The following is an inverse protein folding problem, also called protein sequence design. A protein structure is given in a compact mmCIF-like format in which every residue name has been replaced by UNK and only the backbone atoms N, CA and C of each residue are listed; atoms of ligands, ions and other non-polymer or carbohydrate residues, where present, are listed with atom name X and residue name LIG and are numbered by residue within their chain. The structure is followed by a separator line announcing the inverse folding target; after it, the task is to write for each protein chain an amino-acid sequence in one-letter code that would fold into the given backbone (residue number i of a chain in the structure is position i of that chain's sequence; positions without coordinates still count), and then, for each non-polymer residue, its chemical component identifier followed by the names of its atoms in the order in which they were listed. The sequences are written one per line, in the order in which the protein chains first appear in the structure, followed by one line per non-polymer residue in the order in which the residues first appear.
data_IF_716537351953
#
_entry.id   IF_716537351953
#
_cell.length_a   1.000
_cell.length_b   1.000
_cell.length_c   1.000
_cell.angle_alpha   90.00
_cell.angle_beta   90.00
_cell.angle_gamma   90.00
#
_symmetry.space_group_name_H-M   'P 1'
#
loop_
_entity.id
_entity.type
_entity.pdbx_description
1 polymer ?
#
# COMPACT_ATOMS: atom_id res chain seq x y z
N UNK A 1 -2.69 20.36 24.77
CA UNK A 1 -3.39 19.99 26.29
C UNK A 1 -3.28 21.40 27.28
N UNK A 2 -1.59 21.44 27.92
CA UNK A 2 -1.31 22.32 28.91
C UNK A 2 -1.54 23.82 28.37
N UNK A 3 -1.27 24.58 27.17
CA UNK A 3 -1.81 25.55 26.88
C UNK A 3 -3.31 25.72 26.80
N UNK A 4 -3.76 24.63 26.62
CA UNK A 4 -5.37 25.55 27.25
C UNK A 4 -5.97 24.77 27.81
N UNK A 5 -5.35 24.03 29.32
CA UNK A 5 -6.12 23.63 30.27
C UNK A 5 -6.68 22.34 30.33
N UNK A 6 -6.45 22.05 29.15
CA UNK A 6 -6.87 20.69 29.26
C UNK A 6 -6.22 19.26 29.55
N UNK A 7 -7.00 18.30 30.53
CA UNK A 7 -6.81 17.41 31.01
C UNK A 7 -7.11 15.81 30.46
N UNK A 8 -6.14 15.31 29.88
CA UNK A 8 -6.77 13.50 29.72
C UNK A 8 -7.28 12.75 30.68
N UNK A 9 -8.48 11.97 30.35
CA UNK A 9 -8.56 11.16 31.65
C UNK A 9 -7.76 9.85 31.16
N UNK A 10 -6.73 9.08 32.01
CA UNK A 10 -6.05 7.85 31.71
C UNK A 10 -7.05 6.54 32.27
N UNK A 11 -8.56 7.01 33.03
CA UNK A 11 -8.88 5.52 33.24
C UNK A 11 -9.16 4.88 31.86
N UNK A 12 -8.00 3.34 31.94
CA UNK A 12 -8.46 2.35 30.96
C UNK A 12 -9.69 1.85 31.05
N UNK A 13 -10.95 2.73 30.71
CA UNK A 13 -12.08 2.31 30.27
C UNK A 13 -12.06 0.93 29.25
N UNK A 14 -11.83 -0.33 29.56
CA UNK A 14 -11.78 -1.40 28.64
C UNK A 14 -11.77 -1.11 27.13
N UNK A 15 -10.29 -1.67 26.79
CA UNK A 15 -9.97 -1.67 25.20
C UNK A 15 -11.07 -3.19 24.65
N UNK A 16 -12.00 -2.77 24.22
CA UNK A 16 -13.07 -3.19 23.51
C UNK A 16 -12.29 -3.49 22.04
N UNK A 17 -11.89 -4.80 21.89
CA UNK A 17 -11.08 -5.25 20.23
C UNK A 17 -12.29 -4.88 19.64
N UNK A 18 -12.35 -3.28 18.91
CA UNK A 18 -13.06 -3.42 17.95
C UNK A 18 -12.94 -3.11 16.56
N UNK A 19 -13.29 -3.99 15.54
CA UNK A 19 -13.36 -3.63 14.28
C UNK A 19 -14.28 -2.85 13.40
N UNK A 20 -14.03 -1.47 13.33
CA UNK A 20 -14.36 -0.47 12.15
C UNK A 20 -14.36 -1.02 11.05
N UNK A 21 -15.41 -0.61 10.24
CA UNK A 21 -15.02 -0.60 9.11
C UNK A 21 -14.17 0.47 8.49
N UNK A 22 -13.30 0.13 7.69
CA UNK A 22 -12.41 1.28 6.99
C UNK A 22 -13.27 1.73 5.72
N UNK A 23 -12.75 2.53 5.40
CA UNK A 23 -12.95 3.29 3.65
C UNK A 23 -13.45 2.03 3.03
N UNK A 24 -14.71 2.17 2.28
CA UNK A 24 -15.01 1.27 0.85
C UNK A 24 -15.26 2.08 0.00
N UNK A 25 -14.91 1.76 -0.94
CA UNK A 25 -14.83 2.27 -2.01
C UNK A 25 -14.47 1.66 -3.66
N UNK A 26 -15.74 1.40 -4.28
CA UNK A 26 -15.82 0.23 -5.51
C UNK A 26 -14.79 -0.89 -5.85
N UNK A 27 -15.57 -1.81 -5.72
CA UNK A 27 -14.55 -2.51 -6.66
C UNK A 27 -13.68 -2.61 -7.83
N UNK A 28 -12.36 -2.18 -7.94
CA UNK A 28 -11.79 -2.18 -8.99
C UNK A 28 -11.75 -2.82 -10.15
N UNK A 29 -12.11 -2.39 -11.15
CA UNK A 29 -11.59 -3.32 -12.15
C UNK A 29 -10.31 -3.42 -13.14
N UNK A 30 -9.95 -4.52 -12.94
CA UNK A 30 -8.62 -4.60 -13.40
C UNK A 30 -8.53 -4.98 -14.61
N UNK A 31 -7.38 -4.42 -15.15
CA UNK A 31 -6.47 -3.94 -16.59
C UNK A 31 -6.13 -3.08 -16.89
N UNK A 32 -5.89 -2.92 -18.52
CA UNK A 32 -4.86 -2.04 -18.74
C UNK A 32 -5.67 -0.56 -19.45
N UNK A 33 -5.63 0.44 -19.12
CA UNK A 33 -6.42 1.39 -19.36
C UNK A 33 -5.22 2.59 -19.89
N UNK A 34 -5.84 3.23 -21.03
CA UNK A 34 -4.75 4.23 -21.65
C UNK A 34 -5.68 6.01 -21.15
N UNK A 35 -4.77 6.98 -20.96
CA UNK A 35 -5.05 7.86 -20.49
C UNK A 35 -6.00 8.58 -19.37
N UNK A 36 -5.57 7.93 -17.92
CA UNK A 36 -6.10 7.52 -17.15
C UNK A 36 -5.60 9.02 -15.76
N UNK A 37 -6.26 10.07 -15.59
CA UNK A 37 -5.52 11.08 -14.58
C UNK A 37 -6.37 9.93 -12.96
N UNK A 38 -4.97 10.22 -11.93
CA UNK A 38 -5.05 10.02 -10.33
C UNK A 38 -5.25 11.08 -9.65
N UNK A 39 -6.17 11.59 -9.15
CA UNK A 39 -7.00 12.53 -8.34
C UNK A 39 -6.90 11.96 -6.87
N UNK A 40 -6.15 12.93 -6.18
CA UNK A 40 -6.45 12.78 -5.05
C UNK A 40 -6.91 13.92 -4.52
N UNK A 41 -7.51 13.47 -2.74
CA UNK A 41 -7.90 14.10 -1.85
C UNK A 41 -6.62 15.13 -0.94
N UNK A 42 -6.71 16.31 -0.91
CA UNK A 42 -5.68 16.80 -0.03
C UNK A 42 -5.74 16.86 1.50
N UNK A 43 -5.40 15.68 2.10
CA UNK A 43 -5.83 15.49 3.61
C UNK A 43 -7.40 15.27 3.75
N UNK A 44 -7.63 14.41 2.88
CA UNK A 44 -9.40 13.81 3.40
C UNK A 44 -9.52 13.91 4.71
N UNK A 45 -8.90 12.78 5.51
CA UNK A 45 -9.19 12.65 7.12
C UNK A 45 -9.10 14.22 8.28
N UNK A 46 -8.27 14.62 7.69
CA UNK A 46 -7.71 15.92 8.22
C UNK A 46 -9.22 16.96 8.05
N UNK A 47 -9.38 16.96 6.75
CA UNK A 47 -10.19 17.76 6.39
C UNK A 47 -11.70 17.57 6.74
N UNK A 48 -11.93 16.83 7.02
CA UNK A 48 -13.43 15.77 7.57
C UNK A 48 -13.49 16.30 8.86
N UNK A 49 -12.50 16.41 9.99
CA UNK A 49 -12.19 16.74 10.73
C UNK A 49 -12.67 17.86 11.52
N UNK A 50 -11.71 18.95 10.63
CA UNK A 50 -11.21 19.84 11.03
C UNK A 50 -13.31 20.62 10.40
N UNK A 51 -13.68 20.24 9.26
CA UNK A 51 -15.30 20.95 8.99
C UNK A 51 -16.47 20.38 9.90
N UNK A 52 -16.26 19.22 10.26
CA UNK A 52 -17.33 18.53 11.42
C UNK A 52 -17.12 18.56 12.74
N UNK A 53 -15.87 19.34 13.40
CA UNK A 53 -15.42 20.15 14.32
C UNK A 53 -15.36 18.32 15.64
N UNK A 54 -14.89 17.59 14.61
CA UNK A 54 -14.63 16.02 15.29
C UNK A 54 -13.76 15.94 16.21
N UNK A 55 -14.36 15.89 17.78
CA UNK A 55 -13.19 16.10 18.62
C UNK A 55 -13.86 14.86 20.07
N UNK A 56 -12.72 14.76 20.86
CA UNK A 56 -13.28 14.22 22.03
C UNK A 56 -13.91 15.30 22.81
N UNK A 57 -13.22 16.53 22.94
CA UNK A 57 -13.89 17.95 23.76
C UNK A 57 -14.98 18.50 23.34
N UNK A 58 -15.52 17.72 22.40
CA UNK A 58 -16.81 18.38 21.84
C UNK A 58 -17.85 17.48 21.19
N UNK A 59 -17.66 16.14 22.13
CA UNK A 59 -18.26 14.90 21.91
C UNK A 59 -19.62 14.87 22.78
N UNK A 60 -20.83 14.75 22.41
CA UNK A 60 -21.99 14.86 23.00
C UNK A 60 -22.59 13.55 23.62
N UNK A 61 -22.26 12.88 24.64
CA UNK A 61 -22.90 11.87 25.21
C UNK A 61 -24.24 11.48 25.79
N UNK A 62 -24.96 13.14 26.28
CA UNK A 62 -26.28 13.26 26.66
C UNK A 62 -27.12 14.76 26.49
N UNK A 63 -28.25 14.75 25.57
CA UNK A 63 -28.78 15.57 25.09
C UNK A 63 -28.62 16.99 25.81
N UNK A 64 -28.01 17.65 24.92
CA UNK A 64 -27.50 19.30 25.56
C UNK A 64 -28.41 20.18 24.36
N UNK A 65 -28.65 21.54 25.14
CA UNK A 65 -29.08 22.92 24.31
C UNK A 65 -28.10 22.92 23.26
N UNK A 66 -26.98 23.11 23.29
CA UNK A 66 -25.64 22.93 22.41
C UNK A 66 -26.14 22.85 20.42
N UNK A 67 -26.05 23.62 19.88
CA UNK A 67 -25.93 23.44 18.65
C UNK A 67 -25.15 22.10 17.97
N UNK A 68 -25.28 21.12 17.34
CA UNK A 68 -24.50 19.81 17.30
C UNK A 68 -24.94 19.93 15.46
N UNK A 69 -24.14 18.63 15.67
CA UNK A 69 -23.68 17.78 14.25
C UNK A 69 -24.20 16.23 14.46
N UNK A 70 -25.27 15.62 13.65
CA UNK A 70 -25.45 14.37 13.92
C UNK A 70 -24.75 13.44 12.51
N UNK A 71 -23.61 12.74 12.74
CA UNK A 71 -22.94 11.98 12.31
C UNK A 71 -24.02 10.57 12.05
N UNK A 72 -24.53 10.35 11.14
CA UNK A 72 -25.15 8.65 10.97
C UNK A 72 -24.45 7.85 10.60
N UNK A 73 -23.80 6.78 11.17
CA UNK A 73 -22.69 5.96 10.83
C UNK A 73 -23.47 4.53 11.16
N UNK A 74 -23.97 4.13 9.72
CA UNK A 74 -24.74 2.97 9.74
C UNK A 74 -25.95 3.13 9.87
N UNK A 75 -26.70 2.20 9.64
CA UNK A 75 -28.21 2.42 9.76
C UNK A 75 -28.99 2.11 10.68
N UNK A 76 -27.67 2.20 12.13
CA UNK A 76 -28.29 1.93 13.60
C UNK A 76 -27.12 2.78 14.60
N UNK A 77 -26.59 3.84 14.31
CA UNK A 77 -25.72 4.61 15.14
C UNK A 77 -25.63 5.75 14.98
N UNK A 78 -25.80 7.06 15.74
CA UNK A 78 -25.73 7.93 15.66
C UNK A 78 -24.84 9.03 16.27
N UNK A 79 -23.79 9.31 15.94
CA UNK A 79 -22.81 10.63 16.97
C UNK A 79 -23.29 12.03 16.73
N UNK A 80 -22.95 12.83 18.17
CA UNK A 80 -23.45 14.36 18.05
C UNK A 80 -22.54 15.04 18.26
N UNK A 81 -22.21 15.93 17.77
CA UNK A 81 -20.71 16.69 17.94
C UNK A 81 -20.95 18.35 18.01
N UNK A 82 -20.59 19.18 18.84
CA UNK A 82 -21.31 20.51 18.92
C UNK A 82 -20.35 21.37 17.76
N UNK A 83 -21.33 22.51 17.32
CA UNK A 83 -20.77 23.24 15.97
C UNK A 83 -19.67 24.11 16.99
N UNK A 84 -19.99 24.55 17.75
CA UNK A 84 -18.97 25.27 19.20
C UNK A 84 -18.67 25.26 20.14
N UNK A 85 -17.61 25.60 20.80
CA UNK A 85 -16.27 25.97 20.12
C UNK A 85 -15.82 24.93 19.67
N UNK A 86 -14.90 25.66 19.06
CA UNK A 86 -13.80 24.62 18.03
C UNK A 86 -12.73 23.26 18.85
N UNK A 87 -13.17 22.36 18.93
CA UNK A 87 -12.57 21.37 19.68
C UNK A 87 -10.79 21.40 19.57
N UNK A 88 -10.42 20.84 20.39
CA UNK A 88 -9.00 20.71 20.32
C UNK A 88 -8.01 20.19 19.40
N UNK A 89 -8.40 18.86 18.82
CA UNK A 89 -7.90 18.03 17.52
C UNK A 89 -8.06 18.97 16.24
N UNK A 90 -9.64 19.74 15.91
CA UNK A 90 -9.46 20.63 14.95
C UNK A 90 -8.17 21.66 14.75
N UNK A 91 -8.41 22.41 16.31
CA UNK A 91 -7.58 23.64 16.15
C UNK A 91 -6.05 22.93 15.73
N UNK A 92 -5.96 21.93 16.34
CA UNK A 92 -4.49 21.39 16.11
C UNK A 92 -4.30 20.99 14.89
N UNK A 93 -5.23 20.35 14.09
CA UNK A 93 -5.08 20.49 12.44
C UNK A 93 -4.90 21.52 11.76
N UNK A 94 -6.03 22.49 12.32
CA UNK A 94 -6.06 23.89 11.68
C UNK A 94 -4.37 24.68 11.35
N UNK A 95 -3.86 24.39 12.59
CA UNK A 95 -2.42 24.85 12.83
C UNK A 95 -1.08 23.85 11.84
N UNK A 96 -1.49 23.09 11.87
CA UNK A 96 -0.53 21.87 10.86
C UNK A 96 -1.11 22.27 9.58
N UNK A 97 -2.21 22.24 9.44
CA UNK A 97 -2.27 22.53 7.57
C UNK A 97 -1.53 23.97 7.45
N UNK A 98 -2.02 24.87 7.97
CA UNK A 98 -1.73 26.26 7.70
C UNK A 98 -0.13 26.49 7.61
N UNK A 99 0.74 25.91 8.78
CA UNK A 99 1.86 26.04 8.68
C UNK A 99 2.55 25.26 7.59
N UNK A 100 1.65 23.88 6.76
CA UNK A 100 2.48 23.37 5.80
C UNK A 100 1.83 24.11 4.60
N UNK A 101 0.83 24.85 4.48
CA UNK A 101 0.57 25.80 3.29
C UNK A 101 1.59 26.80 3.35
N UNK A 102 2.21 27.34 4.31
CA UNK A 102 3.13 28.68 4.59
C UNK A 102 4.49 27.41 4.13
N UNK A 103 5.37 26.12 4.49
CA UNK A 103 6.50 26.04 3.71
C UNK A 103 6.07 25.48 2.43
N UNK A 104 4.54 24.93 2.03
CA UNK A 104 4.72 24.55 0.86
C UNK A 104 5.03 26.07 -0.35
N UNK A 105 4.25 27.35 0.31
CA UNK A 105 4.44 28.82 -0.38
C UNK A 105 6.08 28.97 -0.84
N UNK A 106 6.92 28.63 0.77
CA UNK A 106 8.37 28.98 0.46
C UNK A 106 8.91 28.31 -0.49
N UNK A 107 8.24 26.91 -0.21
CA UNK A 107 9.26 25.43 -1.52
C UNK A 107 9.05 26.09 -2.76
N UNK A 108 8.21 26.75 -3.08
CA UNK A 108 7.61 26.65 -4.40
C UNK A 108 8.39 28.40 -4.79
N UNK A 109 8.97 29.25 -4.61
CA UNK A 109 10.11 30.18 -4.44
C UNK A 109 11.23 30.03 -4.30
N UNK A 110 11.88 28.80 -3.65
CA UNK A 110 13.16 28.65 -3.20
C UNK A 110 13.39 28.03 -4.33
N UNK A 111 14.75 27.49 -4.65
CA UNK A 111 16.02 27.18 -5.05
C UNK A 111 17.13 26.90 -4.83
N UNK A 112 17.57 25.64 -5.04
CA UNK A 112 19.07 24.92 -4.75
C UNK A 112 18.81 23.79 -3.42
N UNK A 113 19.19 23.94 -2.67
CA UNK A 113 19.69 23.05 -1.32
C UNK A 113 18.00 24.01 -0.52
N UNK A 114 17.26 25.09 -0.64
CA UNK A 114 16.83 25.34 0.21
C UNK A 114 15.58 24.70 -0.23
N UNK A 115 15.12 24.51 -1.59
CA UNK A 115 14.04 24.15 -1.86
C UNK A 115 13.98 22.28 -1.62
N UNK A 116 15.20 21.99 -1.49
CA UNK A 116 15.24 20.76 -1.08
C UNK A 116 14.78 20.33 0.50
N UNK A 117 15.33 21.34 1.05
CA UNK A 117 15.19 21.64 2.87
C UNK A 117 13.20 21.49 3.22
N UNK A 118 13.10 22.57 2.64
CA UNK A 118 11.63 22.91 2.47
C UNK A 118 10.27 21.75 1.79
N UNK A 119 10.69 21.38 1.12
CA UNK A 119 10.47 19.89 0.17
C UNK A 119 10.07 18.73 1.14
N UNK A 120 11.31 19.01 2.30
CA UNK A 120 11.67 17.85 3.04
C UNK A 120 10.59 18.27 4.44
N UNK A 121 10.78 19.24 5.01
CA UNK A 121 9.97 19.80 5.78
C UNK A 121 8.23 19.48 5.90
N UNK A 122 7.48 19.70 4.53
CA UNK A 122 6.48 19.54 4.33
C UNK A 122 6.35 18.16 4.45
N UNK A 123 6.60 17.44 4.65
CA UNK A 123 6.14 15.78 4.39
C UNK A 123 6.28 15.25 5.77
N UNK A 124 6.83 15.72 7.01
CA UNK A 124 6.88 15.60 7.98
C UNK A 124 5.29 16.22 8.84
N UNK A 125 4.93 17.20 8.13
CA UNK A 125 3.46 17.92 8.50
C UNK A 125 2.82 17.29 7.97
N UNK A 126 2.80 16.89 7.00
CA UNK A 126 1.54 15.71 6.19
C UNK A 126 1.32 14.68 6.77
N UNK A 127 2.48 13.90 7.11
CA UNK A 127 2.34 12.60 8.22
C UNK A 127 1.87 13.16 9.59
N UNK A 128 2.42 14.08 10.06
CA UNK A 128 1.84 14.31 11.55
C UNK A 128 0.15 14.91 11.15
N UNK A 129 -0.48 15.30 10.27
CA UNK A 129 -1.59 15.68 9.95
C UNK A 129 -2.39 14.27 9.89
N UNK A 130 -2.15 13.50 8.81
CA UNK A 130 -2.65 12.28 8.44
C UNK A 130 -2.88 11.49 9.67
N UNK A 131 -1.59 11.39 10.50
CA UNK A 131 -1.23 10.65 11.94
C UNK A 131 -2.68 11.02 13.46
N UNK A 132 -2.91 12.14 12.97
CA UNK A 132 -4.32 12.69 13.59
C UNK A 132 -5.43 11.65 13.73
N UNK A 133 -5.88 10.87 12.71
CA UNK A 133 -6.69 10.50 12.48
C UNK A 133 -6.33 8.90 13.12
N UNK A 134 -5.43 8.33 12.89
CA UNK A 134 -4.71 7.35 13.27
C UNK A 134 -4.90 7.70 14.58
N UNK A 135 -4.65 8.08 15.27
CA UNK A 135 -3.99 8.50 16.67
C UNK A 135 -5.97 8.05 17.80
N UNK A 136 -7.07 8.29 16.77
CA UNK A 136 -8.20 8.21 17.04
C UNK A 136 -8.47 6.42 16.91
N UNK A 137 -7.74 5.58 15.74
CA UNK A 137 -8.62 4.65 15.78
C UNK A 137 -7.35 3.56 16.31
N UNK A 138 -6.51 3.76 17.28
CA UNK A 138 -5.64 3.58 17.73
C UNK A 138 -5.76 2.56 19.16
N UNK A 139 -5.13 0.92 19.21
CA UNK A 139 -5.46 0.21 20.28
C UNK A 139 -4.71 0.56 21.54
N UNK A 140 -3.39 1.03 21.24
CA UNK A 140 -1.88 0.88 21.87
C UNK A 140 -2.00 2.47 22.60
N UNK A 141 -2.83 2.99 22.58
CA UNK A 141 -3.06 4.29 23.39
C UNK A 141 -4.49 4.40 23.72
N UNK A 142 -4.84 3.37 24.79
CA UNK A 142 -6.54 3.74 25.06
C UNK A 142 -6.94 5.05 25.72
N UNK A 143 -6.20 6.33 26.03
CA UNK A 143 -6.26 7.57 26.44
C UNK A 143 -6.62 8.61 25.49
N UNK A 144 -6.07 7.97 23.79
CA UNK A 144 -6.44 8.77 22.77
C UNK A 144 -7.26 8.06 21.64
N UNK A 145 -7.99 6.92 22.35
CA UNK A 145 -8.44 6.17 21.45
C UNK A 145 -10.39 6.90 21.32
N UNK A 146 -10.77 7.59 20.23
CA UNK A 146 -11.97 7.88 19.92
C UNK A 146 -12.68 7.28 18.88
N UNK A 147 -13.33 6.06 19.13
CA UNK A 147 -13.75 5.40 18.37
C UNK A 147 -15.15 6.00 17.20
N UNK A 148 -15.70 7.02 18.18
CA UNK A 148 -16.99 7.51 17.49
C UNK A 148 -15.71 8.73 16.55
N UNK A 149 -15.48 9.35 17.29
CA UNK A 149 -14.87 10.48 15.82
C UNK A 149 -14.01 9.40 14.55
N UNK A 150 -13.48 8.15 14.64
CA UNK A 150 -13.28 7.15 13.55
C UNK A 150 -13.67 6.87 12.63
N UNK A 151 -15.34 6.27 13.27
CA UNK A 151 -16.00 5.74 12.45
C UNK A 151 -16.83 7.15 11.95
N UNK A 152 -17.12 8.87 12.39
CA UNK A 152 -18.05 9.18 11.59
C UNK A 152 -16.80 10.10 10.69
N UNK A 153 -15.34 9.86 11.02
CA UNK A 153 -14.52 10.96 10.11
C UNK A 153 -14.54 9.74 8.92
N UNK A 154 -14.25 8.16 9.03
CA UNK A 154 -14.65 7.60 7.52
C UNK A 154 -15.92 7.37 7.05
N UNK A 155 -16.94 7.64 7.66
CA UNK A 155 -18.19 8.00 6.92
C UNK A 155 -18.57 8.76 6.42
N UNK A 156 -18.27 9.98 6.77
CA UNK A 156 -18.35 11.12 5.67
C UNK A 156 -17.08 10.91 4.86
N UNK A 157 -15.77 10.76 5.02
CA UNK A 157 -14.98 10.62 3.90
C UNK A 157 -15.34 9.86 2.85
N UNK A 158 -15.95 8.61 3.36
CA UNK A 158 -16.31 7.65 2.14
C UNK A 158 -17.78 8.43 1.45
N UNK A 159 -18.27 9.25 1.96
CA UNK A 159 -19.51 9.94 1.15
C UNK A 159 -19.36 10.85 0.48
N UNK A 160 -18.24 11.79 0.96
CA UNK A 160 -16.89 12.70 -0.30
C UNK A 160 -16.72 12.14 -1.34
N UNK A 161 -16.02 10.55 -1.08
CA UNK A 161 -15.46 10.05 -1.91
C UNK A 161 -16.54 9.46 -3.17
N UNK A 162 -17.79 9.27 -2.88
CA UNK A 162 -18.90 8.00 -3.34
C UNK A 162 -19.34 9.56 -4.27
N UNK A 163 -19.51 10.90 -3.57
CA UNK A 163 -20.13 12.49 -4.06
C UNK A 163 -19.31 12.61 -5.07
N UNK A 164 -17.85 12.34 -4.90
CA UNK A 164 -16.72 13.04 -5.96
C UNK A 164 -16.88 12.02 -6.90
N UNK A 165 -16.87 11.07 -6.96
CA UNK A 165 -17.05 10.16 -8.01
C UNK A 165 -18.42 9.82 -9.18
N UNK A 166 -19.68 10.26 -8.64
CA UNK A 166 -21.01 10.29 -8.82
C UNK A 166 -20.83 11.62 -9.58
N UNK A 167 -20.76 12.83 -9.17
CA UNK A 167 -20.71 14.00 -9.85
C UNK A 167 -19.59 13.75 -11.00
N UNK A 168 -18.27 13.42 -10.80
CA UNK A 168 -17.39 13.31 -12.18
C UNK A 168 -17.74 12.13 -13.10
N UNK A 169 -18.53 11.21 -12.83
CA UNK A 169 -19.00 10.45 -14.07
C UNK A 169 -20.09 10.72 -14.71
N UNK A 170 -21.23 11.56 -13.69
CA UNK A 170 -22.31 11.62 -14.60
C UNK A 170 -21.94 13.19 -15.37
N UNK A 171 -20.98 14.49 -14.92
CA UNK A 171 -20.47 15.43 -15.70
C UNK A 171 -20.03 15.36 -16.79
N UNK A 172 -18.52 14.18 -16.78
CA UNK A 172 -17.58 14.04 -17.94
C UNK A 172 -17.78 13.12 -18.62
N UNK A 173 -18.79 11.80 -18.11
CA UNK A 173 -19.16 10.75 -19.05
C UNK A 173 -17.44 9.86 -18.92
N UNK A 174 -17.03 10.03 -17.40
CA UNK A 174 -15.68 8.91 -17.58
C UNK A 174 -15.82 8.20 -16.55
N UNK A 175 -15.06 6.86 -17.25
CA UNK A 175 -15.42 5.83 -16.62
C UNK A 175 -14.19 5.36 -15.33
N UNK A 176 -14.72 5.28 -14.25
CA UNK A 176 -14.20 5.40 -12.22
C UNK A 176 -13.41 4.23 -13.13
N UNK A 177 -11.98 4.11 -12.78
CA UNK A 177 -11.06 2.66 -12.54
C UNK A 177 -11.01 1.84 -11.35
N UNK A 178 -10.65 3.38 -11.02
CA UNK A 178 -9.73 2.92 -9.13
C UNK A 178 -10.30 3.74 -8.10
N UNK A 179 -10.96 3.41 -7.11
CA UNK A 179 -11.03 4.29 -6.05
C UNK A 179 -10.42 3.79 -4.87
N UNK A 180 -9.13 4.04 -4.40
CA UNK A 180 -8.51 3.69 -2.92
C UNK A 180 -9.19 4.64 -1.75
N UNK A 181 -9.47 3.84 -0.78
CA UNK A 181 -10.41 4.10 0.38
C UNK A 181 -9.99 5.35 0.82
N UNK A 182 -8.29 5.70 0.66
CA UNK A 182 -7.79 6.78 2.29
C UNK A 182 -7.71 8.23 1.07
N UNK A 183 -8.07 8.34 -0.21
CA UNK A 183 -8.02 9.43 -0.60
C UNK A 183 -7.79 9.91 -2.22
N UNK A 184 -7.87 8.46 -3.10
CA UNK A 184 -7.40 8.67 -4.42
C UNK A 184 -8.32 8.14 -5.42
N UNK A 185 -8.72 8.68 -6.50
CA UNK A 185 -9.74 8.16 -7.80
C UNK A 185 -8.73 8.61 -8.68
N UNK A 186 -8.61 7.05 -9.48
CA UNK A 186 -8.29 6.91 -10.67
C UNK A 186 -9.55 6.72 -11.80
N UNK A 187 -9.71 7.87 -12.89
CA UNK A 187 -10.48 8.09 -13.76
C UNK A 187 -10.27 8.40 -14.83
N UNK A 188 -10.50 7.33 -16.34
CA UNK A 188 -10.26 7.01 -17.66
C UNK A 188 -11.02 8.69 -18.15
N UNK A 189 -10.15 9.79 -18.39
CA UNK A 189 -10.49 11.00 -19.19
C UNK A 189 -10.16 10.77 -20.40
N UNK A 190 -11.67 11.18 -20.98
CA UNK A 190 -11.17 11.43 -23.14
C UNK A 190 -10.36 13.20 -22.70
N UNK A 191 -10.89 14.07 -21.95
CA UNK A 191 -11.19 15.78 -21.65
C UNK A 191 -10.62 16.11 -20.38
N UNK A 192 -9.81 17.09 -20.32
CA UNK A 192 -9.05 17.35 -19.35
C UNK A 192 -10.42 18.48 -17.96
N UNK A 193 -10.19 17.80 -16.89
CA UNK A 193 -11.30 17.86 -15.90
C UNK A 193 -10.88 19.06 -15.51
N UNK A 194 -11.69 20.70 -15.71
CA UNK A 194 -11.70 21.42 -15.04
C UNK A 194 -10.75 21.78 -13.73
N UNK A 195 -10.54 22.89 -13.39
CA UNK A 195 -9.68 23.19 -12.24
C UNK A 195 -11.03 23.47 -11.50
N UNK A 196 -11.68 24.28 -11.84
CA UNK A 196 -12.86 24.62 -10.98
C UNK A 196 -13.59 23.81 -10.30
N UNK A 197 -13.80 22.45 -11.19
CA UNK A 197 -14.91 21.61 -10.44
C UNK A 197 -13.49 20.55 -9.77
N UNK A 198 -11.96 20.59 -9.87
CA UNK A 198 -11.43 20.05 -8.78
C UNK A 198 -11.76 20.59 -7.54
N UNK A 199 -11.48 22.23 -7.32
CA UNK A 199 -11.70 23.19 -6.32
C UNK A 199 -13.41 23.19 -5.59
N UNK A 200 -14.14 22.46 -6.50
CA UNK A 200 -15.48 22.16 -5.47
C UNK A 200 -15.90 21.11 -5.07
N UNK A 201 -14.92 19.93 -5.22
CA UNK A 201 -15.00 18.67 -4.44
C UNK A 201 -13.70 18.75 -3.88
N UNK A 202 -13.15 19.49 -3.25
CA UNK A 202 -11.12 19.29 -3.45
C UNK A 202 -10.21 18.24 -3.54
N UNK A 203 -10.85 17.99 -4.73
CA UNK A 203 -9.76 16.98 -5.30
C UNK A 203 -8.43 17.73 -6.08
N UNK A 204 -7.42 17.31 -5.97
CA UNK A 204 -6.11 17.72 -6.39
C UNK A 204 -5.35 16.84 -7.63
N UNK A 205 -4.99 17.09 -8.70
CA UNK A 205 -4.60 16.40 -9.37
C UNK A 205 -3.25 16.12 -8.86
N UNK A 206 -2.84 14.73 -9.09
CA UNK A 206 -1.68 14.02 -8.66
C UNK A 206 -1.02 13.43 -9.87
N UNK A 207 -1.24 12.66 -10.83
CA UNK A 207 -1.04 12.36 -12.39
C UNK A 207 -1.35 12.04 -13.02
N UNK A 208 -1.38 12.44 -14.33
CA UNK A 208 -1.91 11.75 -15.98
C UNK A 208 -1.12 10.76 -15.99
N UNK A 209 -1.53 9.48 -16.29
CA UNK A 209 -0.61 8.37 -17.03
C UNK A 209 -0.97 7.58 -18.63
N UNK A 210 -0.68 7.92 -19.15
CA UNK A 210 -0.80 7.34 -20.49
C UNK A 210 -0.90 6.11 -20.30
N UNK A 211 -0.63 5.41 -19.57
CA UNK A 211 -0.92 4.19 -19.37
C UNK A 211 -1.29 3.83 -17.80
N UNK A 212 -2.58 3.31 -17.61
CA UNK A 212 -2.21 2.78 -16.26
C UNK A 212 -2.88 0.84 -16.15
N UNK A 213 -1.88 0.29 -15.29
CA UNK A 213 -2.08 -0.81 -15.77
C UNK A 213 -2.71 -1.55 -13.70
N UNK A 214 -3.74 -1.74 -13.90
CA UNK A 214 -4.43 -1.60 -12.39
C UNK A 214 -4.61 -3.47 -12.19
N UNK A 215 -3.79 -3.76 -11.64
CA UNK A 215 -4.01 -5.39 -11.03
C UNK A 215 -5.16 -5.97 -10.23
N UNK A 216 -4.89 -5.03 -9.11
CA UNK A 216 -5.83 -5.17 -7.89
C UNK A 216 -6.24 -4.12 -7.17
N UNK A 217 -6.60 -3.96 -5.95
CA UNK A 217 -7.00 -3.15 -4.93
C UNK A 217 -5.24 -2.77 -4.84
N UNK A 218 -5.11 -1.26 -4.65
CA UNK A 218 -3.47 -1.24 -4.15
C UNK A 218 -2.09 -1.75 -4.98
N UNK A 219 -2.83 -2.54 -5.93
CA UNK A 219 -1.75 -2.73 -7.05
C UNK A 219 -2.12 -2.56 -8.34
N UNK A 220 -0.88 -1.12 -8.65
CA UNK A 220 -1.03 -0.96 -9.60
C UNK A 220 -0.03 0.06 -10.48
N UNK A 221 0.43 0.09 -11.78
CA UNK A 221 1.47 0.41 -12.46
C UNK A 221 1.14 1.40 -12.98
N UNK A 222 1.62 2.83 -13.13
CA UNK A 222 1.65 3.75 -14.43
C UNK A 222 2.51 4.75 -15.04
N UNK A 223 2.47 4.43 -16.35
CA UNK A 223 3.74 5.66 -16.85
C UNK A 223 3.04 7.07 -17.01
N UNK A 224 3.85 8.06 -16.63
CA UNK A 224 3.37 9.19 -16.37
C UNK A 224 3.15 9.64 -18.08
N UNK A 225 2.51 10.54 -18.25
CA UNK A 225 2.31 11.05 -19.59
C UNK A 225 3.67 12.35 -19.73
N UNK A 226 4.50 12.22 -21.04
CA UNK A 226 5.05 13.52 -21.22
C UNK A 226 6.51 12.73 -20.39
N UNK A 227 6.44 12.17 -19.19
CA UNK A 227 7.61 12.27 -19.05
C UNK A 227 8.38 10.43 -19.26
N UNK A 228 7.28 9.50 -19.58
CA UNK A 228 7.29 8.02 -19.48
C UNK A 228 8.10 7.45 -18.61
N UNK A 229 7.85 8.10 -16.84
CA UNK A 229 8.32 7.42 -15.91
C UNK A 229 7.31 6.65 -15.31
N UNK A 230 8.49 5.74 -14.86
CA UNK A 230 6.94 4.44 -14.20
C UNK A 230 6.92 5.02 -12.95
N UNK A 231 5.53 4.29 -12.39
CA UNK A 231 5.11 4.44 -10.72
C UNK A 231 4.65 3.26 -11.03
N UNK A 232 5.33 2.69 -9.70
CA UNK A 232 4.98 1.36 -8.83
C UNK A 232 4.44 1.26 -7.62
N UNK A 233 2.84 0.79 -7.81
CA UNK A 233 2.40 0.94 -6.23
C UNK A 233 1.91 -0.59 -5.93
N UNK A 234 2.34 -0.86 -4.74
CA UNK A 234 1.87 -2.19 -3.91
C UNK A 234 2.71 -3.93 -5.03
N UNK A 235 2.65 -3.26 -5.94
CA UNK A 235 3.70 -4.32 -7.02
C UNK A 235 4.86 -4.91 -6.39
N UNK A 236 5.54 -5.96 -6.86
CA UNK A 236 6.91 -7.00 -6.80
C UNK A 236 7.68 -5.76 -6.61
N UNK A 237 8.59 -4.53 -7.09
CA UNK A 237 9.20 -3.69 -7.37
C UNK A 237 8.95 -2.84 -6.54
N UNK A 238 8.32 -2.57 -5.76
CA UNK A 238 7.68 -1.82 -4.73
C UNK A 238 7.96 -1.96 -3.46
N UNK A 239 8.32 -3.32 -3.69
CA UNK A 239 8.34 -4.47 -2.51
C UNK A 239 9.57 -4.91 -1.53
N UNK A 240 9.77 -4.30 -0.47
CA UNK A 240 11.02 -4.70 0.07
C UNK A 240 11.70 -6.60 0.11
N UNK A 241 10.27 -7.08 0.17
CA UNK A 241 10.70 -8.68 0.32
C UNK A 241 10.82 -9.64 -0.50
N UNK A 242 11.16 -8.80 -1.78
CA UNK A 242 11.26 -9.49 -3.09
C UNK A 242 12.92 -9.59 -3.48
N UNK A 243 12.71 -10.53 -4.25
CA UNK A 243 14.56 -10.74 -4.44
C UNK A 243 15.29 -9.93 -5.81
N UNK A 244 16.20 -9.13 -5.87
CA UNK A 244 16.91 -8.13 -7.25
C UNK A 244 16.01 -8.91 -7.94
N UNK A 245 16.18 -10.57 -8.65
CA UNK A 245 16.00 -10.91 -9.66
C UNK A 245 14.85 -11.05 -10.24
N UNK A 246 14.26 -11.06 -9.26
CA UNK A 246 12.36 -11.20 -9.44
C UNK A 246 11.96 -9.83 -9.68
N UNK A 247 12.47 -8.75 -8.99
CA UNK A 247 12.00 -7.00 -9.06
C UNK A 247 12.51 -6.76 -10.58
N UNK A 248 13.47 -7.53 -11.51
CA UNK A 248 14.43 -6.96 -12.26
C UNK A 248 13.23 -7.72 -14.17
N UNK A 249 12.87 -9.18 -13.51
CA UNK A 249 11.97 -9.89 -14.35
C UNK A 249 10.64 -9.32 -14.65
N UNK A 250 10.00 -8.59 -13.52
CA UNK A 250 8.51 -8.13 -13.25
C UNK A 250 9.03 -6.70 -13.65
N UNK A 251 10.05 -5.81 -13.68
CA UNK A 251 9.90 -4.96 -14.64
C UNK A 251 10.12 -4.42 -15.90
N UNK A 252 10.99 -5.63 -16.35
CA UNK A 252 10.99 -5.48 -18.07
C UNK A 252 9.85 -6.32 -18.45
N UNK A 253 9.47 -7.44 -17.86
CA UNK A 253 7.67 -7.64 -18.22
C UNK A 253 6.69 -6.82 -18.20
N UNK A 254 6.86 -5.95 -17.44
CA UNK A 254 5.82 -4.67 -17.24
C UNK A 254 6.04 -3.77 -18.40
N UNK A 255 7.36 -3.33 -18.47
CA UNK A 255 7.73 -2.35 -19.26
C UNK A 255 7.38 -2.74 -20.57
N UNK A 256 7.70 -4.46 -20.92
CA UNK A 256 7.24 -4.38 -22.82
C UNK A 256 5.70 -4.50 -22.72
N UNK A 257 4.55 -4.97 -21.62
CA UNK A 257 3.52 -4.59 -21.70
C UNK A 257 3.40 -3.12 -21.66
N UNK A 258 3.63 -1.98 -20.88
CA UNK A 258 3.42 -0.39 -21.08
C UNK A 258 3.40 -0.09 -22.91
N UNK A 259 5.02 -0.78 -22.97
CA UNK A 259 5.34 -0.64 -24.58
C UNK A 259 4.42 -0.92 -25.64
N UNK A 260 3.02 -2.02 -25.21
CA UNK A 260 2.69 -2.54 -25.89
C UNK A 260 3.24 -3.76 -27.11
N UNK A 261 3.62 -4.49 -25.96
CA UNK A 261 4.98 -5.35 -27.20
C UNK A 261 4.17 -6.46 -27.85
N UNK A 262 4.16 -7.41 -28.59
CA UNK A 262 3.53 -8.58 -29.12
C UNK A 262 3.72 -9.66 -27.98
N UNK A 263 2.49 -10.05 -27.85
CA UNK A 263 2.00 -11.51 -26.69
C UNK A 263 3.37 -11.96 -26.93
N UNK A 264 4.26 -12.60 -27.99
CA UNK A 264 4.76 -13.54 -28.16
C UNK A 264 5.97 -13.03 -27.35
N UNK A 265 6.53 -11.90 -27.77
CA UNK A 265 7.97 -11.50 -27.17
C UNK A 265 7.81 -11.67 -25.84
N UNK A 266 6.85 -10.96 -25.18
CA UNK A 266 6.73 -11.02 -23.76
C UNK A 266 6.75 -12.99 -23.14
N UNK A 267 6.24 -14.10 -23.81
CA UNK A 267 6.53 -15.17 -23.11
C UNK A 267 7.62 -16.03 -23.68
N UNK A 268 8.32 -15.28 -24.98
CA UNK A 268 9.50 -15.62 -24.96
C UNK A 268 10.30 -15.27 -23.90
N UNK A 269 9.99 -13.75 -23.48
CA UNK A 269 11.05 -13.46 -22.66
C UNK A 269 11.10 -13.80 -21.29
N UNK A 270 9.85 -14.15 -20.69
CA UNK A 270 9.29 -14.75 -19.58
C UNK A 270 10.17 -16.33 -19.52
N UNK A 271 10.09 -17.08 -20.90
CA UNK A 271 10.58 -18.57 -20.66
C UNK A 271 12.17 -18.29 -20.85
N UNK A 272 12.83 -17.24 -21.08
CA UNK A 272 13.63 -17.37 -21.44
C UNK A 272 14.28 -17.01 -19.66
N UNK A 273 13.46 -16.02 -19.14
CA UNK A 273 13.99 -15.81 -17.42
C UNK A 273 14.00 -17.38 -16.62
N UNK A 274 13.02 -17.81 -17.02
CA UNK A 274 12.85 -18.92 -15.86
C UNK A 274 13.33 -20.18 -16.53
N UNK A 275 14.03 -20.13 -17.29
CA UNK A 275 14.84 -21.14 -18.12
C UNK A 275 16.33 -21.03 -17.39
N UNK A 276 16.61 -19.21 -17.42
CA UNK A 276 18.05 -19.14 -16.48
C UNK A 276 18.28 -19.29 -15.11
N UNK A 277 16.94 -19.03 -14.35
CA UNK A 277 16.58 -19.38 -13.03
C UNK A 277 17.47 -20.98 -13.28
N UNK A 278 16.51 -21.85 -13.53
CA UNK A 278 16.37 -23.38 -13.45
C UNK A 278 17.83 -24.05 -14.23
N UNK A 279 18.49 -23.13 -14.72
CA UNK A 279 19.63 -23.22 -15.04
C UNK A 279 20.62 -23.10 -14.42
N UNK A 280 20.81 -22.33 -12.81
CA UNK A 280 21.54 -21.83 -12.31
C UNK A 280 22.47 -20.76 -12.88
N UNK A 281 21.96 -20.09 -13.87
CA UNK A 281 22.39 -18.71 -14.49
C UNK A 281 22.46 -17.78 -13.32
N UNK A 282 22.28 -17.32 -12.51
CA UNK A 282 21.38 -16.87 -12.08
C UNK A 282 22.94 -16.52 -10.85
N UNK A 283 23.26 -15.28 -10.38
CA UNK A 283 23.84 -14.98 -8.67
C UNK A 283 23.43 -14.88 -7.93
N UNK A 284 23.51 -15.59 -7.03
CA UNK A 284 23.35 -15.88 -5.69
C UNK A 284 22.68 -14.69 -4.57
N UNK A 285 23.18 -13.27 -4.79
CA UNK A 285 23.20 -12.56 -3.72
C UNK A 285 21.41 -11.84 -4.78
N UNK A 286 21.61 -12.21 -5.76
CA UNK A 286 20.37 -11.67 -6.72
C UNK A 286 19.13 -12.35 -6.16
N UNK A 287 19.22 -13.51 -5.59
CA UNK A 287 18.01 -14.60 -5.04
C UNK A 287 17.83 -14.15 -3.92
N UNK A 288 18.83 -12.70 -2.61
CA UNK A 288 18.78 -13.49 -1.47
C UNK A 288 17.57 -12.44 -1.22
N UNK A 289 16.33 -12.58 -0.26
CA UNK A 289 15.32 -12.00 0.67
C UNK A 289 15.58 -11.45 1.72
N UNK A 290 15.26 -10.26 2.10
CA UNK A 290 15.21 -9.32 3.38
C UNK A 290 13.87 -9.33 3.49
N UNK A 291 13.68 -9.82 5.30
CA UNK A 291 12.65 -9.48 6.05
C UNK A 291 12.45 -9.28 7.20
N UNK A 292 11.91 -8.41 7.59
CA UNK A 292 12.20 -7.45 9.01
C UNK A 292 10.94 -8.51 9.79
N UNK A 293 12.16 -8.83 11.38
CA UNK A 293 11.37 -9.54 12.03
C UNK A 293 10.32 -8.84 13.61
N UNK A 294 9.34 -8.85 12.64
CA UNK A 294 8.07 -8.03 13.54
C UNK A 294 7.63 -8.53 14.81
N UNK A 295 6.83 -7.86 15.60
CA UNK A 295 5.95 -8.05 16.96
C UNK A 295 5.39 -9.56 16.37
N UNK A 296 4.35 -9.50 15.57
CA UNK A 296 3.48 -10.30 15.45
C UNK A 296 4.06 -11.91 15.13
N UNK A 297 5.19 -11.93 15.54
CA UNK A 297 6.10 -13.41 15.33
C UNK A 297 6.14 -14.26 16.17
N UNK A 298 4.42 -14.43 16.91
CA UNK A 298 4.59 -15.10 18.16
C UNK A 298 3.82 -16.92 17.72
N UNK A 299 3.51 -17.15 16.56
CA UNK A 299 3.09 -18.35 16.10
C UNK A 299 3.99 -19.19 15.73
N UNK A 300 4.83 -19.97 16.49
CA UNK A 300 5.66 -21.00 15.75
C UNK A 300 5.55 -21.68 14.71
N UNK A 301 4.67 -21.33 13.78
CA UNK A 301 4.35 -21.70 12.58
C UNK A 301 4.88 -20.21 11.20
N UNK A 302 5.26 -19.70 12.10
CA UNK A 302 6.11 -18.37 10.71
C UNK A 302 7.17 -18.64 10.82
N UNK A 303 7.61 -18.71 9.38
CA UNK A 303 8.51 -18.98 8.86
C UNK A 303 9.76 -17.86 9.30
N UNK A 304 9.64 -16.70 9.19
CA UNK A 304 10.85 -16.21 10.26
C UNK A 304 10.96 -16.54 11.44
N UNK A 305 9.70 -16.81 12.21
CA UNK A 305 10.55 -17.32 13.46
C UNK A 305 10.96 -18.55 13.97
N UNK A 306 10.85 -19.51 12.87
CA UNK A 306 11.45 -20.85 12.80
C UNK A 306 13.12 -20.55 12.23
N UNK A 307 12.92 -19.96 11.17
CA UNK A 307 14.28 -19.46 10.67
C UNK A 307 15.35 -18.32 11.92
N UNK A 308 14.54 -17.22 12.57
CA UNK A 308 15.15 -17.07 13.53
C UNK A 308 15.72 -18.30 14.44
N UNK A 309 14.98 -19.06 15.00
CA UNK A 309 15.14 -19.89 16.15
C UNK A 309 16.41 -20.69 16.20
N UNK A 310 16.69 -21.28 14.33
CA UNK A 310 17.59 -21.73 13.98
C UNK A 310 18.54 -21.17 13.69
N UNK A 311 19.11 -19.88 13.85
CA UNK A 311 20.13 -19.11 13.97
C UNK A 311 20.56 -18.70 15.39
N UNK A 312 19.55 -19.20 16.02
CA UNK A 312 20.15 -19.46 17.66
C UNK A 312 21.03 -20.29 17.65
N UNK A 313 21.05 -22.19 16.99
CA UNK A 313 21.56 -23.02 16.62
C UNK A 313 22.64 -22.52 16.02
N UNK A 314 23.55 -21.82 15.31
CA UNK A 314 24.65 -21.28 14.85
C UNK A 314 25.14 -20.03 15.52
N UNK A 315 24.46 -19.82 16.66
CA UNK A 315 25.43 -18.68 17.58
C UNK A 315 24.75 -17.03 17.40
N UNK A 316 23.79 -16.96 16.44
CA UNK A 316 22.65 -15.54 15.74
C UNK A 316 21.94 -15.43 16.44
N UNK A 317 21.87 -14.37 17.09
CA UNK A 317 20.71 -13.61 17.88
C UNK A 317 20.24 -12.79 17.02
N UNK A 318 18.37 -13.05 16.62
CA UNK A 318 17.75 -12.14 16.00
C UNK A 318 16.96 -11.40 17.32
N UNK A 319 16.55 -9.97 16.89
CA UNK A 319 16.07 -9.43 17.85
C UNK A 319 14.74 -8.92 17.08
N UNK A 320 13.47 -8.03 17.79
CA UNK A 320 12.53 -7.65 17.01
C UNK A 320 13.00 -6.39 16.53
N UNK A 321 12.38 -6.10 15.05
CA UNK A 321 13.12 -5.09 14.10
C UNK A 321 14.36 -5.52 12.89
N UNK A 322 14.64 -6.63 13.73
CA UNK A 322 16.29 -6.62 13.17
C UNK A 322 15.56 -7.10 11.44
N UNK A 323 17.21 -7.16 10.33
CA UNK A 323 16.27 -7.75 9.05
C UNK A 323 17.25 -9.00 8.51
N UNK A 324 16.44 -10.48 8.73
CA UNK A 324 17.08 -11.58 8.34
C UNK A 324 17.12 -11.35 6.84
N UNK A 325 18.48 -11.90 5.81
CA UNK A 325 18.66 -11.87 4.78
C UNK A 325 18.98 -13.47 4.76
N UNK A 326 17.80 -14.15 3.83
CA UNK A 326 18.04 -15.51 3.44
C UNK A 326 17.63 -16.16 1.79
N UNK A 327 17.92 -17.28 1.38
CA UNK A 327 17.72 -17.49 0.48
C UNK A 327 16.90 -19.06 0.71
N UNK A 328 16.25 -19.62 -0.37
CA UNK A 328 15.67 -21.20 -0.46
C UNK A 328 16.92 -22.15 -0.86
N UNK A 329 17.30 -23.34 0.22
CA UNK A 329 17.62 -24.45 -0.31
C UNK A 329 17.11 -25.47 -0.51
N UNK A 330 17.33 -26.63 -1.29
CA UNK A 330 16.92 -27.78 -1.32
C UNK A 330 17.29 -28.52 0.03
N UNK A 331 16.44 -29.25 0.47
CA UNK A 331 15.87 -30.09 1.93
C UNK A 331 16.21 -31.25 1.43
N UNK A 332 17.03 -32.36 2.34
CA UNK A 332 16.45 -33.92 1.84
C UNK A 332 15.25 -34.46 2.40
N UNK A 333 14.99 -33.75 3.76
CA UNK A 333 13.43 -33.87 4.14
C UNK A 333 12.29 -32.86 3.71
N UNK A 334 11.10 -33.24 3.16
CA UNK A 334 9.96 -32.77 2.94
C UNK A 334 9.79 -31.89 4.28
N UNK A 335 10.25 -30.46 4.53
CA UNK A 335 9.53 -29.65 5.32
C UNK A 335 8.34 -29.01 5.05
N UNK A 336 7.42 -29.04 5.93
CA UNK A 336 5.87 -28.60 5.68
C UNK A 336 5.94 -26.90 6.15
N UNK A 337 7.15 -26.58 6.96
CA UNK A 337 7.20 -25.21 7.20
C UNK A 337 8.29 -24.68 6.33
N UNK A 338 8.17 -23.40 6.02
CA UNK A 338 9.22 -22.81 4.90
C UNK A 338 9.93 -22.02 5.65
N UNK A 339 10.29 -21.94 6.73
CA UNK A 339 11.22 -21.33 7.50
C UNK A 339 12.74 -22.68 7.86
N UNK A 340 12.32 -23.84 7.83
CA UNK A 340 13.08 -24.81 7.28
C UNK A 340 14.01 -25.04 6.20
N UNK A 341 13.37 -24.35 5.48
CA UNK A 341 14.04 -23.93 3.57
C UNK A 341 15.18 -23.08 3.45
N UNK A 342 14.91 -22.11 4.48
CA UNK A 342 15.62 -20.92 4.53
C UNK A 342 17.20 -20.90 4.97
N UNK A 343 18.29 -20.35 4.85
CA UNK A 343 19.53 -20.12 4.71
C UNK A 343 20.25 -19.36 4.90
N UNK A 344 21.11 -18.88 5.27
CA UNK A 344 22.29 -17.55 5.50
C UNK A 344 23.21 -17.97 4.22
N UNK A 345 22.57 -16.68 3.00
CA UNK A 345 23.64 -17.02 2.17
C UNK A 345 24.90 -16.91 2.00
N UNK A 346 25.57 -16.70 3.26
CA UNK A 346 26.75 -17.18 3.31
C UNK A 346 27.33 -18.61 3.93
N UNK A 347 26.39 -19.23 3.95
CA UNK A 347 26.42 -20.45 4.22
C UNK A 347 26.38 -21.62 3.01
N UNK A 348 25.71 -20.98 1.69
CA UNK A 348 25.70 -22.12 0.87
C UNK A 348 26.61 -22.23 0.82
N UNK A 349 27.79 -21.81 0.14
CA UNK A 349 29.36 -22.00 -0.82
C UNK A 349 29.65 -23.09 0.47
N UNK A 350 29.85 -22.71 1.49
CA UNK A 350 30.82 -23.24 2.33
C UNK A 350 30.68 -25.39 2.69
N UNK A 351 28.83 -24.93 2.76
CA UNK A 351 28.38 -26.16 3.01
C UNK A 351 28.21 -26.71 2.20
N UNK A 352 28.03 -26.63 0.56
CA UNK A 352 27.76 -27.15 -0.76
C UNK A 352 26.40 -27.33 -0.98
N UNK A 353 25.70 -26.00 -0.51
CA UNK A 353 24.04 -26.63 -0.39
C UNK A 353 23.61 -25.70 -1.97
N UNK A 354 22.58 -26.68 -2.27
CA UNK A 354 21.55 -26.07 -3.52
C UNK A 354 20.90 -25.61 -3.35
N UNK A 355 20.60 -24.52 -4.08
CA UNK A 355 19.21 -23.83 -4.43
C UNK A 355 18.34 -23.88 -4.85
N UNK A 356 17.03 -23.95 -3.98
CA UNK A 356 15.73 -24.75 -4.42
C UNK A 356 14.86 -23.47 -5.49
N UNK A 357 15.56 -23.62 -6.52
CA UNK A 357 14.95 -22.50 -7.96
C UNK A 357 13.63 -22.39 -7.97
N UNK A 358 13.05 -24.28 -8.08
CA UNK A 358 11.98 -24.44 -8.18
C UNK A 358 11.08 -24.03 -6.78
N UNK A 359 11.17 -23.60 -5.79
CA UNK A 359 10.37 -23.27 -4.69
C UNK A 359 10.66 -21.60 -5.21
N UNK A 360 11.80 -20.91 -5.69
CA UNK A 360 11.64 -19.46 -6.18
C UNK A 360 10.43 -19.55 -7.11
N UNK A 361 10.04 -20.25 -7.99
CA UNK A 361 9.49 -20.14 -9.24
C UNK A 361 7.85 -20.07 -8.29
N UNK A 362 7.47 -21.28 -7.72
CA UNK A 362 6.49 -21.69 -7.09
C UNK A 362 5.61 -20.63 -6.62
N UNK A 363 6.48 -20.53 -5.53
CA UNK A 363 5.90 -19.38 -4.60
C UNK A 363 5.83 -18.12 -4.64
N UNK A 364 7.14 -17.79 -5.33
CA UNK A 364 7.17 -16.08 -5.40
C UNK A 364 6.62 -15.84 -6.87
N UNK A 365 7.46 -16.47 -8.25
CA UNK A 365 7.50 -15.95 -9.09
C UNK A 365 6.30 -16.22 -10.05
N UNK A 366 5.43 -17.70 -9.67
CA UNK A 366 4.50 -17.99 -10.35
C UNK A 366 3.44 -16.88 -10.24
N UNK A 367 2.20 -16.68 -8.94
CA UNK A 367 1.69 -16.26 -8.59
C UNK A 367 1.67 -14.81 -9.10
N UNK A 368 2.61 -13.19 -9.45
CA UNK A 368 2.39 -12.28 -9.43
C UNK A 368 2.58 -11.82 -10.87
N UNK A 369 3.32 -12.99 -11.68
CA UNK A 369 3.22 -12.94 -13.27
C UNK A 369 1.75 -13.60 -14.17
N UNK A 370 1.73 -14.65 -13.04
CA UNK A 370 0.07 -15.24 -13.60
C UNK A 370 -1.12 -13.91 -13.75
N UNK A 371 -1.02 -13.60 -12.57
CA UNK A 371 -1.85 -12.40 -12.25
C UNK A 371 -1.78 -11.32 -13.31
N UNK A 372 -0.75 -10.84 -13.98
CA UNK A 372 -0.04 -9.98 -15.07
C UNK A 372 -0.79 -10.44 -16.22
N UNK A 373 -0.88 -11.77 -16.37
CA UNK A 373 -0.64 -13.12 -17.82
C UNK A 373 -2.68 -13.49 -17.80
N UNK A 374 -3.06 -13.15 -16.78
CA UNK A 374 -4.74 -13.40 -16.77
C UNK A 374 -5.15 -12.01 -17.44
N UNK A 375 -4.54 -11.05 -16.69
CA UNK A 375 -5.35 -9.54 -17.48
C UNK A 375 -5.13 -9.78 -18.50
N UNK A 376 -4.21 -10.08 -19.26
CA UNK A 376 -3.77 -10.30 -20.66
C UNK A 376 -4.87 -10.73 -21.34
N UNK A 377 -5.55 -11.25 -20.54
CA UNK A 377 -6.47 -12.51 -21.61
C UNK A 377 -5.98 -13.80 -21.47
N UNK A 378 -4.96 -14.45 -20.66
CA UNK A 378 -4.33 -15.78 -20.95
C UNK A 378 -3.95 -16.79 -19.44
N UNK A 379 -3.80 -18.07 -20.40
CA UNK A 379 -3.67 -18.98 -18.89
C UNK A 379 -2.34 -18.76 -18.25
N UNK A 380 -3.11 -18.87 -17.12
CA UNK A 380 -1.56 -19.47 -16.05
C UNK A 380 -0.30 -20.41 -16.56
N UNK A 381 0.97 -19.88 -16.14
CA UNK A 381 1.75 -20.42 -16.05
C UNK A 381 2.41 -22.03 -15.53
N UNK A 382 1.47 -21.83 -14.51
CA UNK A 382 1.37 -22.84 -13.98
C UNK A 382 0.43 -24.20 -14.17
N UNK A 383 -0.96 -24.08 -14.85
CA UNK A 383 -1.20 -24.54 -16.08
C UNK A 383 -0.63 -24.82 -17.02
N UNK A 384 0.48 -24.05 -17.63
CA UNK A 384 1.57 -24.62 -18.12
C UNK A 384 2.47 -25.22 -18.23
N UNK A 385 2.66 -25.16 -16.95
CA UNK A 385 4.19 -25.98 -15.89
C UNK A 385 3.26 -27.80 -15.65
N UNK A 386 2.18 -28.02 -15.47
CA UNK A 386 1.87 -28.50 -14.80
C UNK A 386 1.08 -29.57 -15.99
N UNK A 387 0.94 -29.04 -17.46
CA UNK A 387 1.01 -29.75 -18.50
C UNK A 387 1.87 -30.27 -19.25
N UNK A 388 3.21 -29.82 -18.47
CA UNK A 388 4.10 -30.29 -19.08
C UNK A 388 5.65 -31.15 -18.17
N UNK A 389 5.79 -32.21 -18.39
CA UNK A 389 6.20 -32.80 -18.67
C UNK A 389 7.30 -32.58 -19.89
N UNK A 390 6.88 -31.72 -20.55
CA UNK A 390 6.74 -31.31 -21.94
C UNK A 390 7.39 -29.79 -22.36
N UNK A 391 7.73 -29.17 -21.40
CA UNK A 391 8.44 -27.53 -21.44
C UNK A 391 9.48 -27.83 -21.06
N UNK A 392 9.85 -28.86 -20.37
CA UNK A 392 11.19 -29.27 -20.30
C UNK A 392 11.37 -30.50 -20.82
N UNK A 393 11.38 -30.97 -22.35
CA UNK A 393 11.22 -31.83 -22.95
C UNK A 393 13.29 -32.48 -22.63
N UNK A 394 13.28 -33.52 -22.04
CA UNK A 394 14.23 -33.86 -22.12
C UNK A 394 15.72 -33.32 -21.31
N UNK A 395 15.33 -33.22 -20.15
CA UNK A 395 16.33 -32.62 -18.61
C UNK A 395 16.41 -34.03 -18.45
N UNK A 396 16.89 -35.36 -19.03
CA UNK A 396 17.22 -36.40 -18.73
C UNK A 396 18.52 -35.68 -17.54
N UNK A 397 18.57 -35.61 -16.41
CA UNK A 397 19.83 -35.21 -15.70
C UNK A 397 20.10 -36.87 -15.05
N UNK A 398 21.60 -37.38 -16.45
CA UNK A 398 21.99 -37.69 -16.00
C UNK A 398 23.19 -36.90 -15.29
N UNK A 399 23.15 -37.57 -14.03
CA UNK A 399 24.35 -37.00 -13.25
C UNK A 399 25.27 -38.56 -12.53
#
# INVERSE_FOLDING_TARGET
CYDKGVVFDRTDSLLEEFEYEGAIVSNPTSGLYKWCSLLDFSSLYPFVIINHNICYSIFIKRNSNQSYFIVQVFDKKSYMFAKEPLGLVPSLLRTLILKRKEVKIQSSTAIGIEKVVLERRQLPLKILANSVYGSYGTHNSSYLQFIEGTESTTTIGRSMLMYASSIISSRYLVQLVYGDTDSSLAVRISNEVSKEFLALVKLEFEAVFEIFFLIIKKRYIGLIAGERKMVYKGVVVSRRDSCIFFKHMYSSLVEMIMNSLPYEHIMEFVRAELLSIVRGHILLESLVITKTLGKEYFSASIPLLVYSNRLKDLGIEARLGDKLDFVFVKTKQEFKLQGYKMCLPHLVMPHNLEIDYLYYIKTHISNPIDQILQLLGQKSLVATCDKTSNIFPTCKIHV
#
